data_IF_961961218002
#
_entry.id   IF_961961218002
#
_cell.length_a   1.000
_cell.length_b   1.000
_cell.length_c   1.000
_cell.angle_alpha   90.00
_cell.angle_beta   90.00
_cell.angle_gamma   90.00
#
_symmetry.space_group_name_H-M   'P 1'
#
loop_
_entity.id
_entity.type
_entity.pdbx_description
1 polymer ?
#
# COMPACT_ATOMS: atom_id res chain seq x y z
N UNK A 1 -17.63 -12.44 30.08
CA UNK A 1 -16.23 -12.95 30.99
C UNK A 1 -15.07 -11.92 30.57
N UNK A 2 -14.63 -11.40 31.70
CA UNK A 2 -13.41 -10.73 31.27
C UNK A 2 -12.34 -11.52 31.16
N UNK A 3 -10.78 -10.97 30.90
CA UNK A 3 -10.22 -11.46 30.93
C UNK A 3 -9.02 -11.15 31.96
N UNK A 4 -8.02 -11.79 32.27
CA UNK A 4 -7.35 -11.18 33.96
C UNK A 4 -6.51 -10.34 33.21
N UNK A 5 -5.81 -10.41 31.20
CA UNK A 5 -4.53 -9.32 31.41
C UNK A 5 -5.36 -8.43 30.36
N UNK A 6 -5.00 -7.03 30.14
CA UNK A 6 -5.65 -6.19 28.83
C UNK A 6 -4.14 -6.56 27.68
N UNK A 7 -4.50 -5.95 26.43
CA UNK A 7 -3.39 -5.51 25.67
C UNK A 7 -3.98 -4.37 25.28
N UNK A 8 -2.76 -3.28 25.29
CA UNK A 8 -3.01 -1.96 24.06
C UNK A 8 -3.86 -2.16 23.11
N UNK A 9 -4.47 -1.74 22.62
CA UNK A 9 -5.32 -1.75 20.76
C UNK A 9 -3.79 -0.56 20.02
N UNK A 10 -3.08 -0.84 19.20
CA UNK A 10 -2.03 0.03 18.69
C UNK A 10 -3.22 0.67 17.35
N UNK A 11 -3.04 1.60 16.61
CA UNK A 11 -3.38 2.31 15.85
C UNK A 11 -3.03 1.76 14.70
N UNK A 12 -4.10 1.90 13.89
CA UNK A 12 -3.97 0.49 12.67
C UNK A 12 -4.11 -0.70 12.72
N UNK A 13 -3.66 -1.54 13.85
CA UNK A 13 -3.61 -2.75 14.64
C UNK A 13 -4.57 -3.79 13.23
N UNK A 14 -4.09 -4.85 13.11
CA UNK A 14 -5.06 -5.28 12.35
C UNK A 14 -5.57 -6.38 13.47
N UNK A 15 -7.48 -6.41 13.27
CA UNK A 15 -8.02 -7.93 14.42
C UNK A 15 -7.12 -8.69 14.94
N UNK A 16 -6.44 -9.40 14.05
CA UNK A 16 -5.85 -10.58 14.02
C UNK A 16 -4.41 -10.40 14.93
N UNK A 17 -3.77 -9.80 14.66
CA UNK A 17 -2.63 -8.93 15.78
C UNK A 17 -3.39 -9.24 17.15
N UNK A 18 -4.11 -8.24 17.12
CA UNK A 18 -4.52 -7.53 18.42
C UNK A 18 -4.77 -9.08 18.88
N UNK A 19 -5.94 -10.20 19.05
CA UNK A 19 -6.23 -11.31 19.10
C UNK A 19 -4.92 -12.05 19.17
N UNK A 20 -4.11 -12.17 18.98
CA UNK A 20 -2.90 -13.07 18.76
C UNK A 20 -2.05 -12.52 20.31
N UNK A 21 -2.15 -11.25 20.40
CA UNK A 21 -1.30 -10.70 21.64
C UNK A 21 -2.07 -10.80 22.88
N UNK A 22 -3.82 -10.69 22.72
CA UNK A 22 -4.17 -10.65 24.10
C UNK A 22 -4.68 -11.87 24.29
N UNK A 23 -4.77 -13.04 23.08
CA UNK A 23 -4.66 -14.69 23.32
C UNK A 23 -2.84 -15.09 24.44
N UNK A 24 -1.90 -14.34 23.69
CA UNK A 24 -0.74 -14.87 24.72
C UNK A 24 -0.08 -14.32 25.73
N UNK A 25 -0.52 -12.93 26.37
CA UNK A 25 -1.29 -11.70 26.92
C UNK A 25 -1.43 -12.93 28.36
N UNK A 26 -2.58 -13.80 28.02
CA UNK A 26 -3.81 -14.57 28.94
C UNK A 26 -3.12 -15.99 28.76
N UNK A 27 -2.05 -16.26 28.45
CA UNK A 27 -1.58 -17.62 27.88
C UNK A 27 -2.75 -18.50 27.71
N UNK A 28 -3.07 -18.61 26.62
CA UNK A 28 -4.60 -19.24 25.22
C UNK A 28 -3.68 -19.36 24.45
N UNK A 29 -4.22 -20.39 23.60
CA UNK A 29 -3.88 -20.61 22.31
C UNK A 29 -4.78 -19.48 21.30
N UNK A 30 -4.43 -18.73 20.50
CA UNK A 30 -4.70 -17.64 20.25
C UNK A 30 -6.26 -18.49 19.09
N UNK A 31 -6.55 -19.45 18.73
CA UNK A 31 -6.90 -20.31 17.61
C UNK A 31 -8.45 -20.37 18.31
N UNK A 32 -8.10 -20.96 19.82
CA UNK A 32 -9.39 -20.99 20.80
C UNK A 32 -9.83 -20.00 20.97
N UNK A 33 -9.07 -18.75 21.17
CA UNK A 33 -9.65 -17.15 21.70
C UNK A 33 -10.78 -16.77 20.69
N UNK A 34 -9.75 -16.92 19.46
CA UNK A 34 -10.51 -16.54 18.05
C UNK A 34 -11.62 -17.53 17.83
N UNK A 35 -12.41 -18.71 18.11
CA UNK A 35 -13.19 -19.69 18.04
C UNK A 35 -14.49 -19.05 19.35
N UNK A 36 -13.87 -18.23 20.23
CA UNK A 36 -14.65 -18.10 21.34
C UNK A 36 -15.71 -17.20 21.32
N UNK A 37 -14.52 -16.36 20.57
CA UNK A 37 -15.45 -14.89 20.48
C UNK A 37 -15.63 -14.43 18.63
N UNK A 38 -16.01 -15.51 17.91
CA UNK A 38 -16.78 -15.47 16.63
C UNK A 38 -17.98 -15.89 16.92
N UNK A 39 -18.82 -15.12 15.82
CA UNK A 39 -20.58 -15.92 15.66
C UNK A 39 -20.28 -16.81 14.41
N UNK A 40 -20.74 -18.00 14.87
CA UNK A 40 -20.36 -19.48 13.56
C UNK A 40 -18.76 -19.40 13.21
N UNK A 41 -19.35 -20.13 12.02
CA UNK A 41 -17.87 -21.06 11.84
C UNK A 41 -16.62 -20.00 11.17
N UNK A 42 -17.02 -18.87 11.18
CA UNK A 42 -16.04 -17.58 10.61
C UNK A 42 -14.92 -17.21 11.79
N UNK A 43 -14.12 -18.03 12.11
CA UNK A 43 -12.64 -18.11 12.93
C UNK A 43 -12.61 -16.91 12.97
N UNK A 44 -12.28 -16.45 11.94
CA UNK A 44 -11.52 -14.80 11.74
C UNK A 44 -12.09 -13.32 11.78
N UNK A 45 -13.28 -13.60 11.93
CA UNK A 45 -14.13 -12.37 12.56
C UNK A 45 -14.90 -12.59 14.03
N UNK A 46 -14.80 -12.17 14.64
CA UNK A 46 -14.69 -11.75 16.53
C UNK A 46 -16.08 -10.50 16.31
N UNK A 47 -16.82 -11.07 17.50
CA UNK A 47 -17.90 -9.84 17.46
C UNK A 47 -17.31 -9.37 18.08
N UNK A 48 -17.90 -7.57 17.94
CA UNK A 48 -17.31 -6.56 18.33
C UNK A 48 -17.47 -6.20 19.91
N UNK A 49 -18.55 -6.19 20.06
CA UNK A 49 -19.11 -6.64 21.71
C UNK A 49 -18.58 -7.09 22.48
N UNK A 50 -18.33 -8.61 21.93
CA UNK A 50 -17.68 -9.69 23.05
C UNK A 50 -16.28 -9.56 23.27
N UNK A 51 -15.38 -8.80 22.23
CA UNK A 51 -14.36 -8.35 22.13
C UNK A 51 -13.82 -7.45 22.69
N UNK A 52 -15.14 -6.16 23.10
CA UNK A 52 -14.77 -5.53 24.17
C UNK A 52 -15.10 -5.62 25.18
N UNK A 53 -15.95 -6.54 25.70
CA UNK A 53 -16.69 -6.75 26.76
C UNK A 53 -15.13 -7.88 27.26
N UNK A 54 -14.64 -8.79 26.24
CA UNK A 54 -13.52 -9.85 26.85
C UNK A 54 -12.10 -8.78 26.93
N UNK A 55 -11.53 -7.82 26.63
CA UNK A 55 -10.28 -6.96 26.81
C UNK A 55 -10.79 -5.94 27.36
N UNK A 56 -11.74 -5.79 27.86
CA UNK A 56 -12.10 -4.50 28.74
C UNK A 56 -11.78 -2.89 28.19
N UNK A 57 -11.79 -2.51 26.87
CA UNK A 57 -12.00 -1.75 25.89
C UNK A 57 -13.10 -1.10 25.74
N UNK A 58 -13.50 0.00 25.45
CA UNK A 58 -14.78 0.83 24.91
C UNK A 58 -14.68 -0.07 23.43
N UNK A 59 -15.64 -0.18 23.13
CA UNK A 59 -16.11 -0.61 21.88
C UNK A 59 -15.62 0.46 20.71
N UNK A 60 -15.81 1.64 20.80
CA UNK A 60 -15.71 2.82 20.05
C UNK A 60 -13.77 2.75 19.76
N UNK A 61 -13.44 2.20 20.94
CA UNK A 61 -11.85 2.41 20.79
C UNK A 61 -11.00 1.62 20.08
N UNK A 62 -11.74 0.15 20.39
CA UNK A 62 -11.64 -0.97 19.04
C UNK A 62 -11.50 -1.06 17.93
N UNK A 63 -12.72 -0.26 17.24
CA UNK A 63 -13.31 0.33 15.87
C UNK A 63 -12.49 0.89 15.21
N UNK A 64 -12.18 2.17 16.32
CA UNK A 64 -11.10 3.24 15.91
C UNK A 64 -9.63 2.58 15.44
N UNK A 65 -9.31 1.59 16.40
CA UNK A 65 -7.83 1.33 16.67
C UNK A 65 -7.96 -0.24 15.60
N UNK A 66 -8.65 -1.20 15.12
CA UNK A 66 -8.85 -2.31 14.86
C UNK A 66 -8.61 -2.26 13.07
N UNK A 67 -8.27 -2.69 12.40
CA UNK A 67 -8.80 -2.72 11.17
C UNK A 67 -9.23 -4.00 11.02
N UNK A 68 -10.39 -4.06 10.13
CA UNK A 68 -10.78 -5.89 10.41
C UNK A 68 -12.45 -6.25 11.10
N UNK A 69 -12.48 -4.96 12.34
CA UNK A 69 -13.06 -5.35 13.04
C UNK A 69 -14.53 -4.48 12.52
N UNK A 70 -14.62 -3.93 11.77
CA UNK A 70 -15.90 -3.87 11.10
C UNK A 70 -15.98 -4.19 9.62
N UNK A 71 -17.45 -3.98 8.98
CA UNK A 71 -17.84 -4.61 8.06
C UNK A 71 -16.90 -4.27 7.06
N UNK A 72 -16.47 -3.03 6.16
CA UNK A 72 -15.81 -2.50 5.44
C UNK A 72 -14.01 -3.11 5.10
N UNK A 73 -13.74 -3.31 6.25
CA UNK A 73 -12.77 -4.04 6.10
C UNK A 73 -12.20 -5.52 6.76
N UNK A 74 -13.53 -5.98 6.69
CA UNK A 74 -13.31 -7.98 7.35
C UNK A 74 -12.77 -8.96 5.82
N UNK A 75 -12.84 -7.94 4.64
CA UNK A 75 -11.24 -8.96 3.90
C UNK A 75 -9.98 -9.10 4.86
N UNK A 76 -9.85 -10.45 4.88
CA UNK A 76 -9.07 -10.73 5.81
C UNK A 76 -7.64 -11.13 4.63
N UNK A 77 -8.02 -11.17 3.34
CA UNK A 77 -7.06 -11.20 2.43
C UNK A 77 -6.30 -9.92 2.07
N UNK A 78 -7.07 -8.81 2.01
CA UNK A 78 -6.39 -7.87 2.27
C UNK A 78 -6.15 -7.31 3.62
N UNK A 79 -6.74 -7.68 4.56
CA UNK A 79 -5.52 -7.21 5.87
C UNK A 79 -4.34 -7.74 5.85
N UNK A 80 -4.31 -9.10 4.96
CA UNK A 80 -3.01 -10.16 4.79
C UNK A 80 -1.97 -9.25 3.73
N UNK A 81 -2.43 -8.76 2.72
CA UNK A 81 -1.62 -8.18 1.87
C UNK A 81 -1.21 -7.09 2.67
N UNK A 82 -1.77 -5.67 3.68
CA UNK A 82 -0.77 -4.58 3.58
C UNK A 82 -0.41 -4.88 5.21
N UNK A 83 -0.77 -5.86 6.25
CA UNK A 83 -0.39 -6.20 7.27
C UNK A 83 0.84 -5.94 7.67
N UNK A 84 2.24 -5.48 7.95
CA UNK A 84 2.94 -5.35 8.30
C UNK A 84 3.49 -4.93 9.89
N UNK A 85 4.86 -6.02 10.35
CA UNK A 85 5.16 -6.08 11.64
C UNK A 85 5.71 -4.27 11.76
N UNK A 86 4.98 -3.64 12.99
CA UNK A 86 5.45 -2.09 13.55
C UNK A 86 6.78 -2.35 13.68
N UNK A 87 7.51 -1.03 13.50
CA UNK A 87 9.05 -0.79 14.00
C UNK A 87 9.12 -1.55 15.35
N UNK A 88 10.34 -2.60 15.30
CA UNK A 88 10.13 -3.33 16.08
C UNK A 88 11.28 -2.72 17.69
N UNK A 89 12.27 -1.53 17.01
CA UNK A 89 12.43 -1.01 18.02
C UNK A 89 11.34 0.24 18.81
N UNK A 90 10.59 0.63 17.64
CA UNK A 90 9.21 1.38 18.68
C UNK A 90 8.05 1.19 19.30
N UNK A 91 7.98 -0.39 19.41
CA UNK A 91 7.25 -1.43 20.35
C UNK A 91 8.29 -1.82 21.49
N UNK A 92 9.50 -1.90 21.03
CA UNK A 92 10.30 -2.06 22.29
C UNK A 92 10.25 -0.85 23.47
N UNK A 93 10.99 0.23 22.89
CA UNK A 93 10.43 1.24 23.58
C UNK A 93 9.25 1.48 23.96
N UNK A 94 8.08 0.85 23.79
CA UNK A 94 6.54 0.80 24.63
C UNK A 94 6.21 -0.24 25.15
N UNK A 95 7.76 -1.04 25.11
CA UNK A 95 7.32 -2.43 26.36
C UNK A 95 6.68 -3.76 25.68
N UNK A 96 6.58 -3.56 24.34
CA UNK A 96 6.16 -4.67 23.49
C UNK A 96 7.08 -4.94 22.89
N UNK A 97 6.99 -6.57 22.99
CA UNK A 97 8.24 -7.49 22.56
C UNK A 97 7.88 -8.04 21.26
N UNK A 98 6.39 -8.32 21.64
CA UNK A 98 5.72 -9.37 20.28
C UNK A 98 5.51 -8.37 18.87
N UNK A 99 5.90 -8.96 17.83
CA UNK A 99 5.12 -8.68 16.98
C UNK A 99 4.13 -7.80 16.86
N UNK A 100 3.41 -6.57 16.60
CA UNK A 100 2.27 -5.64 16.13
C UNK A 100 2.08 -5.57 14.95
N UNK A 101 1.27 -6.28 14.16
CA UNK A 101 0.86 -6.35 12.95
C UNK A 101 0.00 -5.37 12.41
N UNK A 102 0.41 -3.79 11.63
CA UNK A 102 -0.44 -2.69 11.71
C UNK A 102 -0.61 -2.71 10.46
N UNK A 103 -1.98 -2.20 9.80
CA UNK A 103 -2.26 -1.97 8.49
C UNK A 103 -1.45 -0.48 7.98
N UNK A 104 -0.73 -0.59 7.20
CA UNK A 104 0.26 0.09 6.38
C UNK A 104 -0.17 1.03 5.27
N UNK A 105 -0.45 1.91 4.50
CA UNK A 105 -0.62 2.34 3.40
C UNK A 105 0.99 2.23 2.61
N UNK A 106 0.89 1.95 1.19
CA UNK A 106 1.70 1.64 0.88
C UNK A 106 2.84 2.87 0.62
N UNK A 107 2.86 4.23 0.37
CA UNK A 107 3.62 5.10 1.05
C UNK A 107 4.72 4.82 2.31
N UNK A 108 3.79 4.38 3.40
CA UNK A 108 4.53 3.69 4.65
C UNK A 108 5.64 3.30 4.30
N UNK A 109 7.14 3.12 4.13
CA UNK A 109 7.83 2.27 3.90
C UNK A 109 9.42 2.42 4.92
N UNK A 110 9.32 3.57 5.52
CA UNK A 110 10.49 3.31 6.74
C UNK A 110 9.84 3.89 7.82
N UNK A 111 10.43 3.27 8.82
CA UNK A 111 10.42 4.13 10.26
C UNK A 111 11.30 5.12 10.25
N UNK A 112 11.26 6.40 10.24
CA UNK A 112 11.75 7.70 10.14
C UNK A 112 13.23 8.01 11.29
N UNK A 113 12.03 7.44 12.49
CA UNK A 113 12.38 7.58 14.24
C UNK A 113 13.58 7.11 14.21
N UNK A 114 13.68 5.57 13.36
CA UNK A 114 14.59 4.24 13.69
C UNK A 114 15.35 4.25 12.61
N UNK A 115 15.08 4.90 11.56
CA UNK A 115 15.71 4.48 9.93
C UNK A 115 15.50 3.06 9.59
N UNK A 116 14.62 2.57 9.58
CA UNK A 116 14.65 1.11 9.36
C UNK A 116 13.27 0.85 8.20
N UNK A 117 13.33 -0.30 7.18
CA UNK A 117 12.65 -0.69 6.58
C UNK A 117 11.60 -1.50 7.17
N UNK A 118 10.23 -0.63 7.02
CA UNK A 118 8.85 -1.38 7.40
C UNK A 118 7.92 -1.81 6.20
N UNK A 119 8.73 -1.56 5.09
CA UNK A 119 7.85 -1.69 3.43
C UNK A 119 7.47 -2.94 3.32
N UNK A 120 6.60 -2.66 1.79
CA UNK A 120 6.78 -4.36 1.14
C UNK A 120 7.91 -5.32 1.10
N UNK A 121 7.55 -6.03 1.60
CA UNK A 121 8.12 -7.59 1.73
C UNK A 121 8.88 -7.41 3.04
N UNK A 122 8.51 -6.72 4.26
CA UNK A 122 8.64 -7.03 5.51
C UNK A 122 7.25 -7.91 6.17
N UNK A 123 7.38 -9.06 6.30
CA UNK A 123 6.77 -10.51 6.96
C UNK A 123 6.31 -9.96 8.68
N UNK A 124 8.37 -10.22 8.97
CA UNK A 124 8.59 -10.58 10.81
C UNK A 124 9.32 -9.20 10.92
N UNK A 125 9.83 -9.57 12.19
CA UNK A 125 10.57 -8.29 12.97
C UNK A 125 12.03 -8.37 12.27
N UNK A 126 12.94 -9.56 11.88
CA UNK A 126 13.75 -9.74 11.29
C UNK A 126 14.05 -9.46 9.82
N UNK A 127 12.90 -8.94 9.10
CA UNK A 127 12.82 -8.20 7.83
C UNK A 127 13.09 -7.09 7.70
N UNK A 128 12.80 -5.87 8.90
CA UNK A 128 13.21 -5.13 8.86
C UNK A 128 14.58 -4.31 8.88
N UNK A 129 14.81 -4.03 7.80
CA UNK A 129 16.38 -3.31 7.75
C UNK A 129 16.82 -2.20 8.36
N UNK A 130 17.82 -2.46 8.69
CA UNK A 130 18.43 -0.91 8.96
C UNK A 130 19.00 -0.06 7.85
N UNK A 131 18.71 1.21 7.93
CA UNK A 131 18.66 1.97 6.69
C UNK A 131 19.70 3.53 6.89
N UNK A 132 20.70 3.40 8.19
CA UNK A 132 21.61 3.94 8.55
C UNK A 132 22.75 4.14 7.70
N UNK A 133 23.02 3.66 7.04
CA UNK A 133 24.13 3.65 5.41
C UNK A 133 23.40 3.53 4.27
N UNK A 134 22.04 4.02 4.17
CA UNK A 134 21.10 3.78 3.11
C UNK A 134 20.37 4.88 3.19
N UNK A 135 20.91 6.51 3.24
CA UNK A 135 20.09 7.26 3.21
C UNK A 135 19.50 8.10 1.49
N UNK A 136 19.52 7.23 0.56
CA UNK A 136 18.72 7.47 -0.42
C UNK A 136 17.36 6.86 -0.91
N UNK A 137 17.42 5.79 0.12
CA UNK A 137 16.25 4.95 0.55
C UNK A 137 15.46 5.79 1.76
N UNK A 138 15.69 6.27 2.46
CA UNK A 138 15.05 7.20 3.42
C UNK A 138 14.43 8.49 2.84
N UNK A 139 15.06 9.49 1.74
CA UNK A 139 14.82 9.78 0.98
C UNK A 139 13.49 10.00 0.13
N UNK A 140 14.19 8.80 -0.86
CA UNK A 140 13.23 8.18 -1.59
C UNK A 140 11.74 7.66 -0.66
N UNK A 141 11.63 7.25 0.65
CA UNK A 141 10.36 6.86 1.23
C UNK A 141 9.45 8.57 2.01
N UNK A 142 10.35 9.57 1.76
CA UNK A 142 10.14 11.01 1.65
C UNK A 142 8.93 11.35 0.93
N UNK A 143 10.01 11.09 -0.47
CA UNK A 143 9.65 11.47 -1.45
C UNK A 143 7.77 10.86 -2.23
N UNK A 144 8.18 9.44 -1.92
CA UNK A 144 6.46 8.42 -1.46
C UNK A 144 5.60 9.44 -1.00
N UNK A 145 5.96 9.56 0.22
CA UNK A 145 5.13 9.61 0.65
C UNK A 145 4.10 11.45 0.57
N UNK A 146 5.27 12.39 -0.03
CA UNK A 146 4.83 13.84 -0.90
C UNK A 146 4.03 13.61 -1.88
N UNK A 147 4.10 12.40 -2.61
CA UNK A 147 4.05 12.52 -4.05
C UNK A 147 2.40 11.35 -3.89
N UNK A 148 2.46 10.86 -2.71
CA UNK A 148 1.09 9.89 -1.99
C UNK A 148 0.37 11.30 -2.15
N UNK A 149 0.12 12.22 -1.38
CA UNK A 149 0.08 13.34 -0.71
C UNK A 149 -0.87 14.18 -1.76
N UNK A 150 0.04 14.38 -3.19
CA UNK A 150 -0.37 15.41 -4.53
C UNK A 150 -0.71 14.80 -5.29
N UNK A 151 -0.64 13.26 -5.52
CA UNK A 151 -1.56 12.15 -6.73
C UNK A 151 -2.57 11.28 -6.05
N UNK A 152 -2.55 11.26 -4.79
CA UNK A 152 -3.10 10.41 -3.95
C UNK A 152 -3.48 8.67 -4.85
N UNK A 153 -4.83 8.12 -4.38
CA UNK A 153 -4.45 6.52 -5.27
C UNK A 153 -3.95 6.44 -6.35
N UNK A 154 -3.57 7.67 -7.35
CA UNK A 154 -3.15 7.22 -8.88
C UNK A 154 -1.87 7.04 -8.62
N UNK A 155 -0.66 7.50 -7.61
CA UNK A 155 0.23 7.35 -7.32
C UNK A 155 0.43 5.31 -6.95
N UNK A 156 -0.32 5.00 -6.57
CA UNK A 156 -0.61 3.39 -6.19
C UNK A 156 0.05 2.56 -7.93
N UNK A 157 -0.64 3.66 -8.80
CA UNK A 157 -0.90 2.61 -10.09
C UNK A 157 0.28 3.39 -10.54
N UNK A 158 0.87 4.23 -10.94
CA UNK A 158 2.26 4.77 -11.32
C UNK A 158 3.32 4.06 -10.52
N UNK A 159 3.78 3.43 -9.10
CA UNK A 159 4.68 2.60 -8.57
C UNK A 159 4.49 1.22 -9.09
N UNK A 160 2.98 0.85 -9.17
CA UNK A 160 2.66 -0.19 -10.10
C UNK A 160 3.42 -0.43 -11.69
N UNK A 161 3.55 0.90 -12.29
CA UNK A 161 3.86 1.21 -13.78
C UNK A 161 5.24 0.89 -14.18
N UNK A 162 5.88 1.96 -13.09
CA UNK A 162 7.35 2.02 -12.95
C UNK A 162 8.21 0.31 -12.35
N UNK A 163 7.35 0.09 -11.44
CA UNK A 163 7.82 -1.80 -11.07
C UNK A 163 8.01 -2.81 -12.45
N UNK A 164 6.97 -2.25 -13.22
CA UNK A 164 6.43 -3.10 -14.63
C UNK A 164 8.26 -2.80 -15.78
N UNK A 165 8.21 -1.17 -15.89
CA UNK A 165 9.01 -0.71 -16.35
C UNK A 165 10.59 -1.37 -16.27
N UNK A 166 10.83 -0.82 -15.17
CA UNK A 166 12.32 -1.26 -14.46
C UNK A 166 13.05 -2.62 -14.38
N UNK A 167 11.22 -3.95 -14.23
CA UNK A 167 11.73 -4.79 -14.80
C UNK A 167 12.29 -5.30 -16.16
N UNK A 168 10.77 -4.62 -16.77
CA UNK A 168 12.04 -4.69 -18.33
C UNK A 168 13.38 -4.03 -19.05
N UNK A 169 13.83 -3.31 -18.15
CA UNK A 169 15.15 -2.52 -17.82
C UNK A 169 16.42 -3.29 -17.72
N UNK A 170 16.16 -3.63 -16.51
CA UNK A 170 16.34 -5.03 -15.86
C UNK A 170 16.81 -6.13 -16.09
N UNK A 171 16.59 -6.42 -17.65
CA UNK A 171 16.18 -8.05 -18.33
C UNK A 171 15.47 -8.79 -17.42
N UNK A 172 15.26 -8.59 -16.34
CA UNK A 172 14.36 -9.53 -15.45
C UNK A 172 13.13 -10.19 -16.01
N UNK A 173 13.60 -11.64 -16.66
CA UNK A 173 11.96 -12.39 -16.98
C UNK A 173 11.82 -13.30 -16.13
N UNK A 174 11.77 -12.95 -14.98
CA UNK A 174 11.01 -13.89 -13.78
C UNK A 174 9.23 -13.72 -14.56
N UNK A 175 8.83 -15.01 -14.68
CA UNK A 175 6.90 -15.05 -15.46
C UNK A 175 5.86 -14.92 -14.00
N UNK A 176 7.10 -14.57 -12.57
CA UNK A 176 6.58 -14.38 -11.45
C UNK A 176 6.23 -13.09 -11.48
N UNK A 177 5.04 -12.53 -11.04
CA UNK A 177 4.04 -11.35 -10.21
C UNK A 177 5.84 -11.46 -9.20
N UNK A 178 6.37 -10.67 -8.79
CA UNK A 178 6.84 -9.91 -7.67
C UNK A 178 5.57 -8.97 -7.41
N UNK A 179 4.59 -9.76 -6.57
CA UNK A 179 4.17 -9.34 -4.91
C UNK A 179 5.83 -9.40 -4.21
N UNK A 180 5.61 -7.70 -3.57
CA UNK A 180 6.97 -8.19 -2.83
C UNK A 180 6.78 -8.76 -1.75
N UNK A 181 5.59 -9.81 -1.96
CA UNK A 181 6.01 -11.21 -0.75
C UNK A 181 7.12 -11.90 -0.90
N UNK A 182 7.66 -12.27 -2.49
CA UNK A 182 8.85 -13.25 -2.79
C UNK A 182 9.79 -12.85 -3.73
N UNK A 183 10.15 -11.25 -3.69
CA UNK A 183 11.18 -10.65 -4.05
C UNK A 183 12.24 -10.52 -2.90
N UNK A 184 13.76 -10.74 -2.80
CA UNK A 184 14.56 -10.19 -2.11
C UNK A 184 14.90 -8.71 -1.42
N UNK A 185 14.24 -9.05 -0.25
CA UNK A 185 14.00 -7.49 0.95
C UNK A 185 14.86 -6.53 0.21
N UNK A 186 16.57 -7.13 0.38
CA UNK A 186 17.38 -6.01 0.11
C UNK A 186 17.69 -5.78 -1.20
N UNK A 187 17.20 -6.58 -2.25
CA UNK A 187 16.70 -6.30 -3.71
C UNK A 187 16.08 -4.99 -4.09
N UNK A 188 14.83 -5.53 -3.38
CA UNK A 188 13.79 -4.40 -3.53
C UNK A 188 14.35 -3.15 -2.71
N UNK A 189 14.50 -2.69 -1.92
CA UNK A 189 15.41 -1.55 -0.89
C UNK A 189 16.27 -1.51 -1.99
N UNK A 190 17.39 -1.93 -2.19
CA UNK A 190 17.91 -0.91 -3.21
C UNK A 190 17.30 -0.58 -4.38
N UNK A 191 16.55 -1.17 -5.22
CA UNK A 191 15.80 -0.54 -6.61
C UNK A 191 14.83 0.68 -6.24
N UNK A 192 14.42 0.34 -4.91
CA UNK A 192 13.42 1.24 -3.96
C UNK A 192 13.72 3.00 -4.79
N UNK A 193 14.51 3.63 -4.67
CA UNK A 193 15.14 4.81 -4.54
C UNK A 193 14.64 5.27 -6.27
N UNK A 194 14.76 4.25 -7.16
CA UNK A 194 14.79 4.47 -8.85
C UNK A 194 13.18 4.01 -8.94
N UNK A 195 12.80 3.15 -7.98
CA UNK A 195 11.17 2.81 -8.41
C UNK A 195 10.34 4.47 -8.49
N UNK A 196 10.80 5.11 -6.84
CA UNK A 196 10.43 6.53 -6.61
C UNK A 196 10.33 7.38 -7.51
N UNK A 197 11.69 7.15 -8.24
CA UNK A 197 11.82 8.03 -9.15
C UNK A 197 10.79 8.13 -10.05
N UNK A 198 10.94 7.06 -10.59
CA UNK A 198 10.17 6.77 -12.01
C UNK A 198 8.91 7.00 -11.75
N UNK A 199 8.32 6.72 -10.80
CA UNK A 199 6.75 6.52 -10.63
C UNK A 199 6.26 8.12 -10.53
N UNK A 200 7.16 9.12 -9.74
CA UNK A 200 6.81 10.30 -9.13
C UNK A 200 6.71 11.18 -10.97
N UNK A 201 7.97 10.55 -12.35
CA UNK A 201 7.94 11.21 -13.58
C UNK A 201 6.66 10.62 -14.27
N UNK A 202 5.66 9.45 -13.70
CA UNK A 202 5.12 9.07 -14.27
C UNK A 202 3.50 9.42 -13.98
N UNK A 203 3.67 9.83 -12.89
CA UNK A 203 2.00 10.50 -12.16
C UNK A 203 2.53 11.73 -12.47
N UNK A 204 3.35 12.74 -12.45
CA UNK A 204 3.31 13.79 -13.50
C UNK A 204 2.27 13.75 -14.48
N UNK A 205 3.47 12.93 -15.61
CA UNK A 205 2.57 13.02 -16.91
C UNK A 205 1.29 12.28 -17.20
N UNK A 206 1.09 11.45 -16.38
CA UNK A 206 -0.05 10.74 -16.57
C UNK A 206 -1.48 11.86 -16.29
N UNK A 207 -1.18 12.63 -15.30
CA UNK A 207 -2.17 14.06 -15.39
C UNK A 207 -1.95 15.44 -16.36
N UNK A 208 -0.76 15.24 -17.09
CA UNK A 208 -0.85 15.87 -18.13
C UNK A 208 -1.38 15.21 -19.37
N UNK A 209 -1.28 13.90 -19.38
CA UNK A 209 -1.72 13.34 -20.54
C UNK A 209 -3.11 13.52 -20.79
N UNK A 210 -3.83 13.21 -19.34
CA UNK A 210 -5.42 13.13 -19.04
C UNK A 210 -6.15 14.25 -19.16
N UNK A 211 -5.03 15.15 -19.15
CA UNK A 211 -5.49 16.93 -19.10
C UNK A 211 -5.84 17.55 -20.33
N UNK A 212 -4.87 16.91 -21.03
CA UNK A 212 -4.56 17.38 -22.77
C UNK A 212 -5.67 16.76 -23.61
N UNK A 213 -5.82 17.85 -24.75
CA UNK A 213 -6.81 17.10 -25.40
C UNK A 213 -6.10 15.97 -27.07
N UNK A 214 -6.37 15.25 -27.58
CA UNK A 214 -6.05 14.57 -28.10
C UNK A 214 -5.74 14.80 -29.25
N UNK A 215 -4.14 14.70 -30.20
CA UNK A 215 -4.03 15.23 -31.21
C UNK A 215 -3.27 16.84 -30.92
N UNK A 216 -3.00 17.15 -29.78
CA UNK A 216 -2.26 18.69 -29.60
C UNK A 216 -1.11 18.74 -29.12
N UNK A 217 -0.36 19.76 -30.27
CA UNK A 217 0.90 20.38 -29.41
C UNK A 217 1.16 20.25 -27.87
N UNK A 218 0.40 21.00 -27.04
CA UNK A 218 0.36 20.29 -25.69
C UNK A 218 0.57 18.96 -25.38
N UNK A 219 0.07 18.28 -25.79
CA UNK A 219 0.28 16.47 -25.51
C UNK A 219 1.48 15.57 -26.44
N UNK A 220 1.75 16.58 -27.35
CA UNK A 220 3.23 15.70 -27.81
C UNK A 220 4.49 16.55 -26.96
N UNK A 221 3.90 18.17 -26.30
CA UNK A 221 5.14 18.13 -25.29
C UNK A 221 5.24 17.65 -24.17
N UNK A 222 3.89 17.42 -23.56
CA UNK A 222 3.91 16.23 -22.82
C UNK A 222 4.35 14.66 -23.05
N UNK A 223 4.40 14.29 -23.83
CA UNK A 223 5.44 13.49 -24.12
C UNK A 223 6.76 13.19 -24.38
N UNK A 224 7.64 14.58 -24.66
CA UNK A 224 8.95 14.72 -25.06
C UNK A 224 8.72 15.05 -23.72
N UNK A 225 8.37 15.67 -22.88
CA UNK A 225 8.96 16.24 -21.03
C UNK A 225 8.69 14.55 -20.42
N UNK A 226 8.36 13.52 -21.04
CA UNK A 226 8.73 12.05 -20.08
C UNK A 226 10.08 11.74 -20.49
N UNK A 227 10.16 11.37 -22.10
CA UNK A 227 11.73 11.01 -22.49
C UNK A 227 13.02 11.98 -22.02
N UNK A 228 12.36 13.11 -21.78
CA UNK A 228 13.49 14.38 -21.15
C UNK A 228 13.72 13.91 -20.07
N UNK A 229 12.83 13.69 -19.29
CA UNK A 229 12.69 13.33 -17.75
C UNK A 229 13.44 12.14 -17.41
N UNK A 230 13.08 10.97 -18.10
CA UNK A 230 13.27 9.91 -17.69
C UNK A 230 14.70 9.71 -18.27
N UNK A 231 15.29 9.99 -19.26
CA UNK A 231 16.53 10.32 -20.19
C UNK A 231 17.79 11.29 -18.88
N UNK A 232 16.73 11.73 -18.06
CA UNK A 232 17.97 12.68 -17.37
C UNK A 232 18.14 11.81 -16.10
N UNK A 233 16.83 11.28 -15.40
CA UNK A 233 17.12 11.05 -14.13
C UNK A 233 17.36 9.43 -14.68
N UNK A 234 17.47 8.76 -15.36
CA UNK A 234 17.84 6.95 -15.55
C UNK A 234 19.00 7.21 -16.99
N UNK A 235 19.92 7.81 -16.97
CA UNK A 235 20.75 7.73 -18.18
C UNK A 235 21.21 6.74 -19.28
N UNK A 236 21.10 5.22 -18.35
CA UNK A 236 21.64 4.03 -18.79
C UNK A 236 20.39 3.74 -19.26
N UNK A 237 19.22 3.85 -19.33
CA UNK A 237 18.30 3.28 -19.97
C UNK A 237 17.54 4.32 -21.25
N UNK A 238 18.61 5.46 -21.76
CA UNK A 238 18.35 6.37 -22.12
C UNK A 238 17.60 5.60 -24.02
N UNK A 239 18.39 4.62 -24.43
CA UNK A 239 18.26 3.69 -25.19
C UNK A 239 17.38 2.48 -25.11
N UNK A 240 16.28 2.27 -24.24
CA UNK A 240 15.79 1.49 -24.24
C UNK A 240 14.42 2.16 -23.74
N UNK A 241 13.79 2.66 -24.49
CA UNK A 241 12.34 3.17 -24.71
C UNK A 241 11.15 2.38 -24.65
N UNK A 242 11.47 1.79 -25.10
CA UNK A 242 10.22 0.32 -25.56
C UNK A 242 9.24 0.18 -24.43
N UNK A 243 9.44 0.09 -23.25
CA UNK A 243 8.85 0.18 -21.92
C UNK A 243 7.94 1.45 -21.59
N UNK A 244 8.39 2.43 -21.91
CA UNK A 244 8.03 3.89 -21.88
C UNK A 244 6.92 3.93 -22.97
N UNK A 245 7.28 4.06 -23.96
CA UNK A 245 6.73 3.87 -25.41
C UNK A 245 5.46 3.56 -25.11
N UNK A 246 5.26 1.75 -24.96
CA UNK A 246 3.92 1.00 -24.84
C UNK A 246 3.48 1.40 -23.20
N UNK A 247 3.89 2.15 -22.28
CA UNK A 247 3.30 2.54 -20.71
C UNK A 247 2.50 4.06 -21.38
N UNK A 248 3.07 4.78 -22.53
CA UNK A 248 2.52 5.73 -23.28
C UNK A 248 1.02 5.80 -23.77
N UNK A 249 1.53 4.93 -24.79
CA UNK A 249 0.24 3.74 -25.64
C UNK A 249 -1.05 3.39 -24.66
N UNK A 250 -0.31 2.74 -23.76
CA UNK A 250 -1.66 2.29 -22.57
C UNK A 250 -2.68 3.84 -22.12
N UNK A 251 -1.95 4.73 -21.52
CA UNK A 251 -2.44 5.56 -20.97
C UNK A 251 -3.20 6.04 -21.96
N UNK A 252 -2.34 6.53 -23.10
CA UNK A 252 -3.37 7.79 -24.43
C UNK A 252 -4.91 6.71 -24.74
N UNK A 253 -4.83 5.73 -24.89
CA UNK A 253 -6.26 4.33 -24.92
C UNK A 253 -7.09 5.07 -23.90
N UNK A 254 -6.80 4.60 -22.64
CA UNK A 254 -7.39 4.55 -20.98
C UNK A 254 -7.87 6.19 -20.97
N UNK A 255 -7.69 7.35 -21.31
CA UNK A 255 -7.84 8.98 -21.43
C UNK A 255 -9.32 8.92 -21.98
N UNK A 256 -10.02 8.16 -23.03
CA UNK A 256 -10.82 9.00 -23.60
C UNK A 256 -12.31 7.93 -22.72
N UNK A 257 -12.22 7.24 -22.06
CA UNK A 257 -12.80 6.26 -21.31
C UNK A 257 -13.36 6.67 -19.69
N UNK A 258 -12.52 7.72 -19.54
CA UNK A 258 -12.88 8.52 -17.82
C UNK A 258 -13.59 9.63 -18.24
N UNK A 259 -13.76 10.47 -19.43
CA UNK A 259 -14.81 11.64 -19.99
C UNK A 259 -15.95 11.20 -20.27
N UNK A 260 -16.26 10.58 -20.10
CA UNK A 260 -18.45 9.58 -20.03
C UNK A 260 -18.48 9.27 -18.83
N UNK A 261 -18.87 10.53 -17.48
CA UNK A 261 -20.16 10.25 -17.07
C UNK A 261 -21.44 10.66 -18.04
N UNK A 262 -22.51 9.68 -18.10
CA UNK A 262 -23.76 10.00 -18.33
C UNK A 262 -24.34 10.90 -19.55
N UNK A 263 -24.53 11.13 -21.05
CA UNK A 263 -25.06 11.44 -21.13
C UNK A 263 -26.60 9.87 -22.13
N UNK A 264 -27.20 9.86 -21.44
CA UNK A 264 -27.84 9.16 -21.71
C UNK A 264 -29.28 9.37 -20.53
N UNK A 265 -30.35 9.87 -21.09
CA UNK A 265 -31.60 10.68 -20.28
C UNK A 265 -32.37 12.19 -20.93
N UNK A 266 -32.39 12.22 -22.55
CA UNK A 266 -33.60 13.44 -22.71
C UNK A 266 -33.57 12.71 -24.03
N UNK A 267 -34.37 11.84 -23.92
CA UNK A 267 -35.49 11.99 -25.29
C UNK A 267 -36.09 10.87 -24.81
N UNK A 268 -37.97 11.38 -24.84
CA UNK A 268 -39.35 10.73 -25.26
C UNK A 268 -40.05 11.48 -24.03
N UNK A 269 -41.00 12.08 -24.42
CA UNK A 269 -42.27 12.63 -24.06
C UNK A 269 -42.62 14.11 -24.59
N UNK A 270 -43.03 14.06 -26.23
CA UNK A 270 -43.81 14.45 -26.52
C UNK A 270 -44.71 13.68 -27.80
N UNK A 271 -46.24 14.17 -27.52
CA UNK A 271 -47.39 13.31 -28.58
C UNK A 271 -48.20 12.42 -27.79
N UNK A 272 -49.08 12.73 -27.33
CA UNK A 272 -50.27 12.34 -27.40
C UNK A 272 -51.26 13.61 -26.76
N UNK A 273 -52.56 13.76 -27.92
CA UNK A 273 -53.50 14.63 -27.63
C UNK A 273 -54.31 13.87 -27.00
#
# INVERSE_FOLDING_TARGET
>A
MRLPRTVTPFHAETVQSYLDRLAHANHLDPRQLRRYLADGPAICCPRPDWLANVSNHPLVTLQTRLIGLVGRDRDTTRQRRHARPACRLCMTRRGVYEPVYCWFPDHATVCHRHRRWIGPGTHTLDDQRDLRCAPAVIAAAQRHARLYHRHNDMLDFAVRDATRIHRRWSGWTSRFTLSPANADIDAYIATYPDLIALAGILADARRQIWNTAVATPARAHAVDAVYASVGRQFPQHRDQNQPIEHWIDDQQLSAPRISRPGSQGREQARSVE
#
